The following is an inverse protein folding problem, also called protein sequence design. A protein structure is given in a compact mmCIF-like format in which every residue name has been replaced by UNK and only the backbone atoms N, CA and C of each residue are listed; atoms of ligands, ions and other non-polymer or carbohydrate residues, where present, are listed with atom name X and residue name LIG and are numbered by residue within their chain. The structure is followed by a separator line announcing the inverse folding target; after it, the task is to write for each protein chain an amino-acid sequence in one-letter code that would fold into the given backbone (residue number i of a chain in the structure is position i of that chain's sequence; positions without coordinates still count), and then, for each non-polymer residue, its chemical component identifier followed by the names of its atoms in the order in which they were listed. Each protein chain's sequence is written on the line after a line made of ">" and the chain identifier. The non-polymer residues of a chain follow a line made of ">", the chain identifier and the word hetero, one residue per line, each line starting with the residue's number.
data_IF_977197972975
#
_entry.id   IF_977197972975
#
_cell.length_a   1.000
_cell.length_b   1.000
_cell.length_c   1.000
_cell.angle_alpha   90.00
_cell.angle_beta   90.00
_cell.angle_gamma   90.00
#
_symmetry.space_group_name_H-M   'P 1'
#
loop_
_entity.id
_entity.type
_entity.pdbx_description
1 polymer ?
#
# COMPACT_ATOMS: atom_id res chain seq x y z
N UNK A 1 0.89 42.77 -27.07
CA UNK A 1 0.60 41.12 -27.14
C UNK A 1 1.60 40.62 -26.96
N UNK A 2 0.41 39.29 -25.78
CA UNK A 2 0.53 38.83 -24.66
C UNK A 2 1.02 37.03 -24.98
N UNK A 3 2.30 37.04 -25.38
CA UNK A 3 2.28 35.49 -26.23
C UNK A 3 1.67 34.31 -24.71
N UNK A 4 0.66 33.30 -25.24
CA UNK A 4 0.03 32.41 -23.72
C UNK A 4 1.23 31.35 -24.40
N UNK A 5 2.20 30.78 -23.69
CA UNK A 5 2.73 29.32 -23.62
C UNK A 5 2.09 28.33 -23.24
N UNK A 6 0.92 27.74 -23.77
CA UNK A 6 0.55 26.28 -23.11
C UNK A 6 1.63 25.38 -23.15
N UNK A 7 1.77 25.17 -21.86
CA UNK A 7 2.52 24.26 -21.11
C UNK A 7 1.87 22.91 -21.20
N UNK A 8 1.93 21.55 -21.91
CA UNK A 8 1.38 20.57 -21.90
C UNK A 8 1.67 19.76 -21.22
N UNK A 9 0.77 19.00 -20.25
CA UNK A 9 1.05 17.98 -19.09
C UNK A 9 0.89 16.56 -20.33
N UNK A 10 1.70 15.90 -20.70
CA UNK A 10 2.53 14.82 -20.73
C UNK A 10 2.12 13.68 -19.62
N UNK A 11 0.60 13.16 -19.65
CA UNK A 11 0.50 11.99 -18.65
C UNK A 11 1.28 11.12 -18.80
N UNK A 12 1.94 10.62 -17.89
CA UNK A 12 2.54 9.61 -17.71
C UNK A 12 1.85 8.85 -17.32
N UNK A 13 1.01 7.65 -18.40
CA UNK A 13 -0.11 6.59 -18.58
C UNK A 13 0.59 5.39 -17.95
N UNK A 14 1.81 5.46 -18.52
CA UNK A 14 2.17 3.52 -18.79
C UNK A 14 2.47 2.99 -17.82
N UNK A 15 2.87 3.45 -16.81
CA UNK A 15 3.97 2.80 -15.61
C UNK A 15 2.96 2.45 -14.45
N UNK A 16 1.54 3.40 -14.53
CA UNK A 16 0.84 2.97 -13.41
C UNK A 16 -0.47 1.36 -14.05
N UNK A 17 -0.25 1.62 -15.47
CA UNK A 17 -1.37 0.30 -16.24
C UNK A 17 -0.56 -0.92 -15.78
N UNK A 18 1.05 -0.99 -15.86
CA UNK A 18 2.08 -2.27 -16.17
C UNK A 18 2.00 -2.70 -14.46
N UNK A 19 1.56 -1.98 -13.25
CA UNK A 19 1.58 -2.33 -12.16
C UNK A 19 0.58 -3.14 -11.73
N UNK A 20 -0.85 -2.53 -12.59
CA UNK A 20 -1.86 -2.86 -11.38
C UNK A 20 -2.15 -4.57 -12.12
N UNK A 21 -1.96 -5.21 -13.63
CA UNK A 21 -2.04 -6.00 -14.39
C UNK A 21 -1.20 -7.66 -13.37
N UNK A 22 -0.42 -7.17 -12.31
CA UNK A 22 0.29 -8.27 -12.03
C UNK A 22 -0.77 -8.36 -10.29
N UNK A 23 -1.37 -7.71 -9.82
CA UNK A 23 -2.00 -7.53 -8.90
C UNK A 23 -3.26 -8.57 -8.61
N UNK A 24 -2.88 -9.58 -7.93
CA UNK A 24 -4.12 -10.84 -8.05
C UNK A 24 -5.15 -10.58 -7.20
N UNK A 25 -6.32 -11.34 -7.03
CA UNK A 25 -7.58 -11.43 -6.02
C UNK A 25 -8.64 -10.78 -7.09
N UNK A 26 -9.99 -10.78 -6.43
CA UNK A 26 -11.40 -10.81 -6.83
C UNK A 26 -11.60 -9.07 -7.33
N UNK A 27 -10.84 -7.89 -6.82
CA UNK A 27 -11.08 -6.77 -7.52
C UNK A 27 -11.37 -6.62 -8.58
N UNK A 28 -11.93 -5.42 -9.19
CA UNK A 28 -11.97 -4.88 -10.51
C UNK A 28 -10.55 -4.10 -10.52
N UNK A 29 -10.02 -4.50 -11.50
CA UNK A 29 -8.98 -3.89 -12.12
C UNK A 29 -9.06 -2.19 -11.62
N UNK A 30 -10.09 -1.31 -11.92
CA UNK A 30 -10.60 -0.36 -11.42
C UNK A 30 -10.44 -0.07 -9.95
N UNK A 31 -11.06 -0.78 -9.18
CA UNK A 31 -10.65 -1.18 -7.75
C UNK A 31 -8.68 -1.47 -7.29
N UNK A 32 -8.16 -2.30 -8.14
CA UNK A 32 -7.08 -2.46 -7.67
C UNK A 32 -6.36 -1.36 -8.01
N UNK A 33 -6.12 -0.48 -9.27
CA UNK A 33 -5.77 0.94 -9.37
C UNK A 33 -5.75 1.98 -8.45
N UNK A 34 -7.40 1.80 -7.82
CA UNK A 34 -7.55 2.71 -6.41
C UNK A 34 -6.91 2.58 -5.60
N UNK A 35 -6.92 1.09 -5.05
CA UNK A 35 -5.77 0.91 -4.03
C UNK A 35 -4.48 1.03 -3.98
N UNK A 36 -3.69 0.62 -5.12
CA UNK A 36 -2.59 0.92 -5.35
C UNK A 36 -2.24 2.65 -5.37
N UNK A 37 -3.14 3.09 -6.00
CA UNK A 37 -2.73 4.89 -5.80
C UNK A 37 -2.79 5.58 -4.97
N UNK A 38 -3.81 4.88 -3.57
CA UNK A 38 -4.13 5.51 -2.19
C UNK A 38 -2.61 5.10 -1.62
N UNK A 39 -2.74 3.45 -1.97
CA UNK A 39 -1.43 3.46 -1.49
C UNK A 39 0.08 4.18 -1.44
N UNK A 40 0.17 4.97 -3.24
CA UNK A 40 0.93 4.93 -4.02
C UNK A 40 1.30 6.58 -3.15
N UNK A 41 0.26 6.93 -2.66
CA UNK A 41 -0.26 8.58 -2.08
C UNK A 41 0.61 8.96 -0.37
N UNK A 42 0.09 7.59 0.18
CA UNK A 42 0.76 7.26 1.52
C UNK A 42 2.55 7.36 1.77
N UNK A 43 3.13 6.38 0.82
CA UNK A 43 4.29 6.34 0.21
C UNK A 43 5.23 7.32 -0.33
N UNK A 44 4.35 8.27 -0.89
CA UNK A 44 5.12 9.73 -1.74
C UNK A 44 6.40 9.57 -1.67
N UNK A 45 6.85 10.79 -2.78
CA UNK A 45 8.14 11.28 -2.70
C UNK A 45 9.41 10.82 -1.82
N UNK A 46 10.08 10.30 -2.58
CA UNK A 46 11.63 9.99 -1.33
C UNK A 46 11.73 11.28 -0.77
N UNK A 47 12.30 11.51 0.52
CA UNK A 47 12.90 12.25 1.20
C UNK A 47 11.67 12.88 1.78
N UNK A 48 10.25 12.91 1.36
CA UNK A 48 9.11 14.11 1.77
C UNK A 48 8.32 13.47 2.98
N UNK A 49 8.34 12.37 2.97
CA UNK A 49 7.67 11.73 4.30
C UNK A 49 8.28 10.62 4.98
N UNK A 50 7.92 10.14 6.34
CA UNK A 50 8.57 9.47 6.90
C UNK A 50 8.63 8.23 6.23
N UNK A 51 9.50 7.29 6.27
CA UNK A 51 9.98 5.98 6.04
C UNK A 51 9.45 5.45 4.10
N UNK A 52 9.65 6.73 3.20
CA UNK A 52 9.40 6.77 2.03
C UNK A 52 9.97 6.06 1.23
N UNK A 53 11.50 5.72 1.72
CA UNK A 53 12.45 5.02 0.47
C UNK A 53 11.88 3.30 0.82
N UNK A 54 11.54 3.15 2.32
CA UNK A 54 10.91 1.77 2.69
C UNK A 54 10.18 0.97 2.10
N UNK A 55 8.59 2.30 2.48
CA UNK A 55 7.09 2.00 2.27
C UNK A 55 7.22 1.95 0.13
N UNK A 56 8.39 2.65 -0.66
CA UNK A 56 8.49 2.45 -1.98
C UNK A 56 8.69 0.77 -2.86
N UNK A 57 8.96 0.50 -1.39
CA UNK A 57 10.34 -1.35 -1.74
C UNK A 57 8.68 -1.89 -1.77
N UNK A 58 7.51 -1.35 -0.99
CA UNK A 58 6.12 -2.52 -0.59
C UNK A 58 5.78 -2.91 -2.59
N UNK A 59 5.47 -3.99 -2.62
CA UNK A 59 4.55 -4.15 -3.62
C UNK A 59 3.26 -4.80 -3.12
N UNK A 60 2.04 -3.99 -3.32
CA UNK A 60 0.54 -4.40 -3.40
C UNK A 60 0.72 -5.57 -4.58
N UNK A 61 0.27 -6.94 -3.91
CA UNK A 61 0.31 -8.56 -4.94
C UNK A 61 -0.72 -9.01 -5.15
N UNK A 62 -1.60 -9.21 -3.89
CA UNK A 62 -2.99 -8.88 -4.03
C UNK A 62 -3.93 -8.09 -3.05
N UNK A 63 -5.17 -8.29 -3.82
CA UNK A 63 -6.66 -7.79 -3.01
C UNK A 63 -7.51 -8.23 -3.36
N UNK A 64 -8.68 -8.54 -2.57
CA UNK A 64 -9.68 -9.24 -2.78
C UNK A 64 -10.65 -8.85 -1.33
N UNK A 65 -11.84 -8.85 -1.52
CA UNK A 65 -13.12 -9.11 -0.59
C UNK A 65 -13.93 -9.85 -0.65
N UNK A 66 -14.18 -10.61 0.36
CA UNK A 66 -15.32 -11.69 0.41
C UNK A 66 -16.46 -11.45 1.27
N UNK A 67 -17.27 -12.41 1.40
CA UNK A 67 -18.53 -12.19 1.75
C UNK A 67 -17.95 -12.78 3.10
N UNK A 68 -18.00 -12.50 4.25
CA UNK A 68 -18.19 -13.15 5.85
C UNK A 68 -19.32 -13.67 6.54
N UNK A 69 -19.29 -13.86 7.42
CA UNK A 69 -20.34 -14.40 8.34
C UNK A 69 -21.62 -13.44 8.69
N UNK A 70 -22.92 -13.64 8.54
CA UNK A 70 -23.78 -12.59 9.15
C UNK A 70 -24.18 -11.71 8.67
N UNK A 71 -23.46 -11.59 7.30
CA UNK A 71 -23.89 -10.39 6.38
C UNK A 71 -22.81 -9.66 6.90
N UNK A 72 -21.35 -9.64 7.10
CA UNK A 72 -20.26 -8.98 6.81
C UNK A 72 -19.45 -9.01 5.70
N UNK A 73 -18.56 -8.89 5.52
CA UNK A 73 -17.50 -8.83 4.51
C UNK A 73 -16.08 -8.24 4.98
N UNK A 74 -15.14 -9.42 4.37
CA UNK A 74 -14.11 -9.14 4.80
C UNK A 74 -12.88 -8.84 3.68
N UNK A 75 -12.03 -8.15 3.86
CA UNK A 75 -10.97 -7.83 2.87
C UNK A 75 -9.91 -8.01 3.60
N UNK A 76 -9.13 -8.82 2.65
CA UNK A 76 -7.52 -8.93 2.54
C UNK A 76 -7.09 -8.35 1.45
N UNK A 77 -5.29 -7.73 1.68
CA UNK A 77 -4.49 -7.48 0.99
C UNK A 77 -3.08 -8.27 0.81
N UNK A 78 -2.65 -8.16 0.25
CA UNK A 78 -1.54 -9.37 0.23
C UNK A 78 -0.17 -8.21 -0.18
N UNK A 79 0.97 -7.98 0.89
CA UNK A 79 2.02 -6.90 0.25
C UNK A 79 3.54 -8.01 0.30
N UNK A 80 4.68 -7.69 -0.60
CA UNK A 80 5.65 -8.45 -0.47
C UNK A 80 6.60 -7.48 -0.37
N UNK A 81 7.90 -7.56 0.24
CA UNK A 81 8.68 -6.96 0.47
C UNK A 81 10.41 -7.51 0.70
N UNK A 82 11.55 -7.47 0.01
CA UNK A 82 12.62 -7.90 0.04
C UNK A 82 13.48 -7.17 1.46
N UNK A 83 13.46 -8.28 2.47
CA UNK A 83 14.44 -8.29 3.54
C UNK A 83 15.60 -7.38 3.27
N UNK A 84 16.23 -6.01 3.23
CA UNK A 84 17.61 -5.76 2.84
C UNK A 84 17.99 -5.27 4.64
N UNK A 85 19.86 -5.52 4.66
CA UNK A 85 20.20 -4.97 5.97
C UNK A 85 20.08 -3.56 6.53
N UNK A 86 19.34 -2.93 5.86
CA UNK A 86 19.06 -1.56 6.58
C UNK A 86 17.68 -1.64 7.27
N UNK A 87 16.94 -2.34 7.06
CA UNK A 87 15.84 -2.69 7.68
C UNK A 87 15.89 -3.78 8.87
N UNK A 88 17.22 -4.49 9.08
CA UNK A 88 17.38 -4.94 10.41
C UNK A 88 18.06 -3.97 11.28
N UNK A 89 17.93 -5.24 12.58
CA UNK A 89 18.99 -4.78 13.27
C UNK A 89 20.08 -4.96 13.79
N UNK A 90 21.06 -5.01 14.75
CA UNK A 90 22.27 -4.91 15.00
C UNK A 90 22.31 -7.04 15.04
N UNK A 91 21.52 -7.62 15.48
CA UNK A 91 21.32 -9.19 15.08
C UNK A 91 20.73 -10.16 13.72
N UNK A 92 20.94 -8.49 12.56
CA UNK A 92 20.23 -9.08 11.53
C UNK A 92 18.76 -9.59 11.00
N UNK A 93 18.03 -9.05 11.90
CA UNK A 93 16.82 -9.94 12.17
C UNK A 93 15.81 -8.18 11.52
N UNK A 94 14.74 -8.32 11.34
CA UNK A 94 13.72 -6.78 10.84
C UNK A 94 13.92 -6.35 12.05
N UNK A 95 13.85 -5.27 12.08
CA UNK A 95 13.68 -4.15 12.83
C UNK A 95 12.23 -4.47 13.44
N UNK A 96 11.70 -4.37 14.38
CA UNK A 96 10.97 -4.39 15.11
C UNK A 96 9.78 -2.97 14.88
N UNK A 97 10.60 -1.87 15.22
CA UNK A 97 9.84 -1.02 14.25
C UNK A 97 9.61 -0.65 12.65
N UNK A 98 10.48 -1.36 11.99
CA UNK A 98 10.54 -1.27 10.39
C UNK A 98 9.32 -2.14 10.10
N UNK A 99 8.95 -3.62 11.11
CA UNK A 99 7.74 -4.33 10.89
C UNK A 99 6.60 -3.87 11.16
N UNK A 100 6.52 -2.97 12.85
CA UNK A 100 5.81 -1.63 12.62
C UNK A 100 4.82 -0.79 11.59
N UNK A 101 6.12 -0.13 11.25
CA UNK A 101 6.10 0.41 9.91
C UNK A 101 5.17 -0.09 8.85
N UNK A 102 5.87 -0.97 8.62
CA UNK A 102 5.23 -1.99 7.16
C UNK A 102 3.64 -2.13 7.61
N UNK A 103 2.85 -3.08 8.67
CA UNK A 103 2.13 -3.25 8.81
C UNK A 103 1.53 -1.98 9.20
N UNK A 104 1.64 -0.71 10.00
CA UNK A 104 0.69 0.26 9.81
C UNK A 104 0.03 0.76 8.25
N UNK A 105 1.25 0.95 7.62
CA UNK A 105 1.22 1.40 6.43
C UNK A 105 0.81 0.63 5.08
N UNK A 106 0.48 -0.47 5.41
CA UNK A 106 -0.32 -1.66 4.01
C UNK A 106 -1.28 -2.14 5.07
N UNK A 107 -2.16 -1.94 6.56
CA UNK A 107 -3.33 -2.37 6.83
C UNK A 107 -4.26 -1.30 6.38
N UNK A 108 -4.17 -0.03 5.91
CA UNK A 108 -5.16 0.77 5.31
C UNK A 108 -5.41 0.15 4.12
N UNK A 109 -4.53 -0.32 2.92
CA UNK A 109 -4.93 -0.71 2.30
C UNK A 109 -6.07 -1.92 1.96
N UNK A 110 -6.45 -2.56 3.03
CA UNK A 110 -7.38 -3.50 3.25
C UNK A 110 -8.69 -2.62 3.40
N UNK A 111 -8.70 -1.92 4.09
CA UNK A 111 -9.83 -1.32 4.15
C UNK A 111 -10.37 -0.19 2.77
N UNK A 112 -9.68 0.29 2.42
CA UNK A 112 -9.37 0.84 0.89
C UNK A 112 -10.13 0.15 0.06
N UNK A 113 -9.54 -1.49 0.09
CA UNK A 113 -10.26 -2.46 -0.74
C UNK A 113 -11.58 -2.70 -0.42
N UNK A 114 -12.15 -2.82 0.73
CA UNK A 114 -13.47 -2.96 1.62
C UNK A 114 -14.48 -1.59 0.49
N UNK A 115 -13.75 -0.11 1.04
CA UNK A 115 -14.14 0.43 0.55
C UNK A 115 -14.88 0.92 -0.95
N UNK A 116 -14.11 0.59 -1.88
CA UNK A 116 -14.50 0.27 -3.36
C UNK A 116 -15.18 -0.93 -3.39
N UNK A 117 -15.43 -1.56 -2.71
CA UNK A 117 -17.13 -2.33 -2.79
C UNK A 117 -18.20 -2.39 -2.11
N UNK A 118 -18.16 -1.85 -1.01
CA UNK A 118 -19.17 -1.09 -0.10
C UNK A 118 -19.71 0.82 -0.42
N UNK A 119 -18.56 0.73 -1.33
CA UNK A 119 -19.12 2.55 -1.72
C UNK A 119 -18.89 3.67 -0.23
N UNK A 120 -18.21 3.14 0.33
CA UNK A 120 -17.52 4.63 1.36
C UNK A 120 -16.28 4.88 1.17
N UNK A 121 -15.53 5.75 1.45
CA UNK A 121 -14.20 6.38 1.62
C UNK A 121 -14.01 5.88 3.09
N UNK A 122 -13.03 4.91 2.89
CA UNK A 122 -12.17 3.86 4.08
C UNK A 122 -10.84 4.37 4.17
N UNK A 123 -10.37 6.10 3.60
CA UNK A 123 -9.00 6.64 3.51
C UNK A 123 -9.20 7.15 4.89
N UNK A 124 -7.76 6.69 6.01
CA UNK A 124 -7.42 7.76 6.82
C UNK A 124 -6.41 7.15 7.51
N UNK A 125 -6.12 7.60 8.88
CA UNK A 125 -4.89 7.27 9.84
C UNK A 125 -5.09 6.44 10.93
N UNK A 126 -4.14 5.32 11.44
CA UNK A 126 -4.33 4.43 12.37
C UNK A 126 -4.41 5.37 13.69
N UNK A 127 -5.30 4.62 14.64
CA UNK A 127 -5.63 5.71 15.78
C UNK A 127 -5.12 4.75 17.00
N UNK A 128 -4.70 3.20 16.56
CA UNK A 128 -4.22 2.31 17.87
C UNK A 128 -4.15 0.80 17.01
N UNK A 129 -2.98 0.63 18.00
CA UNK A 129 -2.13 -0.59 16.95
C UNK A 129 -1.79 -1.14 17.85
N UNK A 130 -2.09 -2.64 18.17
CA UNK A 130 -1.24 -3.22 19.24
C UNK A 130 -0.50 -4.94 18.33
N UNK A 131 0.84 -5.03 18.74
CA UNK A 131 1.25 -5.72 17.62
C UNK A 131 2.17 -6.47 18.43
N UNK A 132 1.92 -7.84 18.44
CA UNK A 132 2.71 -8.95 18.58
C UNK A 132 3.21 -10.23 17.80
N UNK A 133 4.48 -9.79 18.02
CA UNK A 133 5.94 -10.79 17.54
C UNK A 133 5.93 -12.12 17.67
N UNK A 134 5.82 -13.46 17.12
CA UNK A 134 5.72 -14.29 17.43
C UNK A 134 6.99 -15.16 17.17
N UNK A 135 7.94 -14.18 16.02
CA UNK A 135 9.12 -15.21 15.38
C UNK A 135 9.72 -14.20 14.81
N UNK A 136 10.88 -13.90 14.77
CA UNK A 136 11.86 -13.06 14.23
C UNK A 136 11.68 -13.30 12.82
N UNK A 137 12.16 -12.44 11.89
CA UNK A 137 12.51 -12.38 10.41
C UNK A 137 13.49 -12.17 10.01
N UNK A 138 14.71 -12.87 9.80
CA UNK A 138 15.69 -12.94 8.93
C UNK A 138 15.90 -12.23 7.29
N UNK A 139 17.04 -11.63 7.63
CA UNK A 139 17.05 -11.26 5.86
C UNK A 139 18.05 -12.43 5.31
#
# INVERSE_FOLDING_TARGET
>A
MASTSRVSHKESTDGETSGVLHIQGNLSEKAKRHCLGVFNFYVSTPGNSFGADLGGRLKLVEASVYAGRANTSISETVFEVEITRDMCNIFKILHGACAAYIVDLCSVSALVALGTVLGFDATGVSQAMNLIWHKAISS
#
